data_IF_548732415191
#
_entry.id   IF_548732415191
#
_cell.length_a   1.000
_cell.length_b   1.000
_cell.length_c   1.000
_cell.angle_alpha   90.00
_cell.angle_beta   90.00
_cell.angle_gamma   90.00
#
_symmetry.space_group_name_H-M   'P 1'
#
loop_
_entity.id
_entity.type
_entity.pdbx_description
1 polymer ?
#
# COMPACT_ATOMS: atom_id res chain seq x y z
N UNK A 1 -6.45 -3.24 5.40
CA UNK A 1 -6.58 -4.35 4.15
C UNK A 1 -7.51 -5.05 3.32
N UNK A 2 -8.76 -5.72 4.42
CA UNK A 2 -10.29 -5.94 4.17
C UNK A 2 -10.90 -3.94 4.30
N UNK A 3 -10.45 -4.18 5.65
CA UNK A 3 -10.87 -3.10 6.17
C UNK A 3 -11.02 -1.68 5.64
N UNK A 4 -9.74 -1.37 4.56
CA UNK A 4 -9.87 0.19 4.36
C UNK A 4 -10.52 0.02 2.81
N UNK A 5 -10.77 -1.00 2.51
CA UNK A 5 -11.55 -1.55 1.00
C UNK A 5 -12.95 -1.09 1.26
N UNK A 6 -13.14 -1.50 2.88
CA UNK A 6 -14.69 -1.01 3.23
C UNK A 6 -14.84 0.49 4.00
N UNK A 7 -14.02 0.80 4.23
CA UNK A 7 -13.70 2.35 4.85
C UNK A 7 -13.96 3.30 3.30
N UNK A 8 -13.10 2.72 2.12
CA UNK A 8 -12.91 3.95 0.89
C UNK A 8 -14.23 3.03 0.02
N UNK A 9 -14.63 2.24 -0.31
CA UNK A 9 -15.64 1.65 -1.27
C UNK A 9 -17.06 1.68 0.27
N UNK A 10 -18.01 1.94 -0.53
CA UNK A 10 -18.99 1.46 -0.01
C UNK A 10 -19.62 0.23 -0.80
N UNK A 11 -19.14 -1.32 -0.22
CA UNK A 11 -19.48 -2.27 -1.03
C UNK A 11 -20.55 -2.77 -0.80
N UNK A 12 -21.23 -2.81 -2.08
CA UNK A 12 -22.53 -3.63 -2.65
C UNK A 12 -22.12 -5.21 -2.59
N UNK A 13 -23.37 -5.70 -2.08
CA UNK A 13 -22.94 -7.21 -2.03
C UNK A 13 -22.46 -8.08 -3.33
N UNK A 14 -22.61 -7.57 -4.51
CA UNK A 14 -22.21 -7.65 -5.29
C UNK A 14 -20.14 -7.23 -5.60
N UNK A 15 -20.15 -6.55 -4.88
CA UNK A 15 -18.48 -6.18 -4.51
C UNK A 15 -17.89 -7.31 -3.93
N UNK A 16 -18.50 -8.25 -3.30
CA UNK A 16 -18.35 -9.05 -2.22
C UNK A 16 -18.14 -10.16 -3.09
N UNK A 17 -18.58 -10.33 -3.71
CA UNK A 17 -18.76 -11.91 -4.67
C UNK A 17 -18.01 -11.81 -5.14
N UNK A 18 -17.63 -10.56 -5.92
CA UNK A 18 -16.42 -10.60 -6.73
C UNK A 18 -15.08 -10.78 -5.55
N UNK A 19 -14.69 -10.07 -4.66
CA UNK A 19 -13.90 -10.73 -4.07
C UNK A 19 -13.76 -12.13 -3.23
N UNK A 20 -14.83 -12.99 -3.01
CA UNK A 20 -15.08 -14.15 -2.64
C UNK A 20 -14.68 -15.27 -3.52
N UNK A 21 -15.12 -14.69 -5.15
CA UNK A 21 -14.61 -15.63 -6.08
C UNK A 21 -13.37 -15.58 -7.14
N UNK A 22 -12.98 -14.88 -6.29
CA UNK A 22 -10.82 -14.24 -7.06
C UNK A 22 -10.02 -15.63 -6.74
N UNK A 23 -9.94 -16.19 -8.12
CA UNK A 23 -8.72 -17.19 -8.37
C UNK A 23 -7.39 -17.23 -7.49
N UNK A 24 -7.14 -15.63 -6.82
CA UNK A 24 -6.03 -14.94 -5.98
C UNK A 24 -6.10 -16.55 -4.55
N UNK A 25 -7.11 -16.68 -4.16
CA UNK A 25 -7.18 -17.38 -2.95
C UNK A 25 -6.97 -18.97 -3.21
N UNK A 26 -6.62 -18.99 -4.60
CA UNK A 26 -6.45 -20.47 -5.16
C UNK A 26 -4.94 -20.85 -4.83
N UNK A 27 -4.03 -19.37 -5.05
CA UNK A 27 -2.74 -19.27 -5.10
C UNK A 27 -1.94 -19.57 -3.31
N UNK A 28 -1.19 -21.20 -3.84
CA UNK A 28 -0.64 -21.41 -2.56
C UNK A 28 0.73 -21.22 -2.97
N UNK A 29 1.32 -20.58 -1.68
CA UNK A 29 3.21 -20.28 -1.57
C UNK A 29 3.64 -21.47 -1.12
N UNK A 30 4.86 -21.76 -0.88
CA UNK A 30 5.42 -22.87 -0.72
C UNK A 30 5.65 -22.51 1.04
N UNK A 31 5.38 -23.49 2.12
CA UNK A 31 5.60 -23.29 3.38
C UNK A 31 7.27 -22.68 3.43
N UNK A 32 7.15 -22.18 4.30
CA UNK A 32 8.53 -20.80 5.01
C UNK A 32 8.46 -19.99 4.16
N UNK A 33 7.91 -19.10 3.53
CA UNK A 33 7.87 -17.54 2.96
C UNK A 33 6.77 -16.13 3.71
N UNK A 34 7.56 -15.38 4.03
CA UNK A 34 6.70 -14.42 4.63
C UNK A 34 5.75 -14.05 3.69
N UNK A 35 4.23 -14.37 4.28
CA UNK A 35 3.06 -13.88 3.42
C UNK A 35 2.02 -14.95 3.63
N UNK A 36 2.49 -16.25 3.88
CA UNK A 36 0.96 -17.40 3.28
C UNK A 36 -0.30 -17.22 2.99
N UNK A 37 -1.30 -17.52 3.33
CA UNK A 37 -2.74 -16.65 3.43
C UNK A 37 -3.29 -15.69 3.45
N UNK A 38 -2.71 -14.63 3.56
CA UNK A 38 -2.62 -13.47 3.85
C UNK A 38 -2.21 -12.39 2.40
N UNK A 39 -1.27 -13.18 2.09
CA UNK A 39 -1.16 -12.35 0.67
C UNK A 39 -1.98 -12.45 -0.74
N UNK A 40 -2.80 -13.22 -0.76
CA UNK A 40 -4.04 -12.93 -1.83
C UNK A 40 -4.75 -11.64 -1.52
N UNK A 41 -5.29 -11.96 -0.11
CA UNK A 41 -6.12 -10.61 0.49
C UNK A 41 -4.83 -8.95 0.26
N UNK A 42 -3.56 -9.68 0.59
CA UNK A 42 -3.01 -7.83 0.42
C UNK A 42 -2.85 -7.80 -1.03
N UNK A 43 -2.86 -8.64 -1.72
CA UNK A 43 -2.99 -8.02 -3.26
C UNK A 43 -3.89 -7.41 -3.97
N UNK A 44 -5.49 -7.85 -3.25
CA UNK A 44 -6.44 -7.16 -3.78
C UNK A 44 -6.77 -6.23 -2.98
N UNK A 45 -6.12 -5.46 -1.81
CA UNK A 45 -5.66 -4.54 -1.22
C UNK A 45 -5.25 -3.53 -2.20
N UNK A 46 -4.04 -4.00 -3.02
CA UNK A 46 -2.45 -3.34 -3.17
C UNK A 46 -3.15 -2.80 -4.51
N UNK A 47 -4.45 -3.61 -5.30
CA UNK A 47 -4.57 -3.40 -6.71
C UNK A 47 -5.42 -1.90 -6.22
N UNK A 48 -6.02 -1.98 -5.44
CA UNK A 48 -6.70 -0.54 -5.14
C UNK A 48 -6.16 0.91 -4.59
N UNK A 49 -4.71 0.70 -4.49
CA UNK A 49 -4.35 1.50 -3.93
C UNK A 49 -3.73 2.45 -5.02
N UNK A 50 -3.82 3.82 -5.46
CA UNK A 50 -3.41 4.49 -6.29
C UNK A 50 -1.90 4.75 -7.23
N UNK A 51 -1.75 4.39 -7.91
CA UNK A 51 -0.51 3.88 -9.13
C UNK A 51 0.65 5.14 -8.13
N UNK A 52 0.47 5.52 -8.08
CA UNK A 52 1.14 7.11 -7.53
C UNK A 52 2.11 6.59 -5.99
N UNK A 53 0.72 5.67 -5.84
CA UNK A 53 1.54 5.38 -4.03
C UNK A 53 2.06 3.97 -4.16
N UNK A 54 2.02 2.88 -5.30
CA UNK A 54 2.75 2.10 -4.60
C UNK A 54 3.96 1.87 -4.73
N UNK A 55 5.00 2.32 -5.35
CA UNK A 55 6.57 2.72 -4.96
C UNK A 55 6.60 2.73 -3.69
N UNK A 56 6.07 4.08 -3.32
CA UNK A 56 6.17 4.34 -1.88
C UNK A 56 5.74 3.57 -0.65
N UNK A 57 4.59 2.86 -0.85
CA UNK A 57 4.11 1.83 0.14
C UNK A 57 4.81 0.40 -0.25
N UNK A 58 5.32 -0.07 -1.48
CA UNK A 58 6.43 -0.92 -0.86
C UNK A 58 7.91 -0.81 -1.01
N UNK A 59 8.32 0.35 -0.76
CA UNK A 59 9.30 0.66 -0.19
C UNK A 59 9.37 0.94 1.94
N UNK A 60 8.25 0.73 1.83
CA UNK A 60 8.21 0.86 3.56
C UNK A 60 8.06 -0.90 3.83
N UNK A 61 8.13 -1.58 3.39
CA UNK A 61 8.41 -3.51 3.29
C UNK A 61 9.47 -3.27 3.68
N UNK A 62 10.89 -2.65 3.36
CA UNK A 62 12.50 -2.57 3.73
C UNK A 62 12.62 -2.66 4.99
N UNK A 63 11.56 -1.72 5.98
CA UNK A 63 11.61 -1.94 7.45
C UNK A 63 11.07 -3.12 7.77
N UNK A 64 11.77 -3.41 9.37
CA UNK A 64 11.64 -4.43 10.08
C UNK A 64 10.06 -4.54 10.55
N UNK A 65 9.41 -5.51 10.37
CA UNK A 65 7.98 -5.80 11.39
C UNK A 65 8.18 -5.19 12.45
N UNK A 66 7.26 -3.93 12.91
CA UNK A 66 7.06 -3.74 14.24
C UNK A 66 8.10 -2.31 14.01
N UNK A 67 8.72 -2.32 13.78
CA UNK A 67 9.70 -0.90 12.81
C UNK A 67 9.01 0.32 12.89
N UNK A 68 9.31 1.41 13.97
CA UNK A 68 8.74 2.79 13.80
C UNK A 68 9.33 3.31 12.97
N UNK A 69 8.90 4.14 11.91
CA UNK A 69 9.46 4.74 10.59
C UNK A 69 9.28 6.03 10.78
N UNK A 70 10.25 6.94 11.14
CA UNK A 70 10.52 8.35 11.14
C UNK A 70 9.80 9.26 9.81
N UNK A 71 8.52 9.67 9.77
CA UNK A 71 8.04 10.49 8.46
C UNK A 71 9.11 11.33 8.04
N UNK A 72 9.97 12.30 8.53
CA UNK A 72 10.91 12.83 7.89
C UNK A 72 11.92 11.94 7.70
N UNK A 73 12.66 10.88 8.08
CA UNK A 73 13.58 10.23 7.69
C UNK A 73 12.69 9.77 6.19
N UNK A 74 11.71 8.98 6.07
CA UNK A 74 10.90 8.30 5.52
C UNK A 74 10.92 9.36 3.97
N UNK A 75 10.15 10.52 3.81
CA UNK A 75 10.20 11.57 3.46
C UNK A 75 11.57 11.93 2.61
N UNK A 76 12.69 12.08 3.07
CA UNK A 76 14.21 12.16 2.59
C UNK A 76 14.15 11.11 2.05
N UNK A 77 14.35 9.97 2.55
CA UNK A 77 14.59 8.43 1.25
C UNK A 77 13.92 8.38 -0.09
N UNK A 78 12.34 9.07 0.20
CA UNK A 78 11.31 8.54 -1.29
C UNK A 78 12.19 10.23 -1.66
N UNK A 79 12.40 11.10 -1.42
CA UNK A 79 12.97 11.97 -2.45
C UNK A 79 14.47 11.49 -2.88
N UNK A 80 14.94 10.73 -1.95
CA UNK A 80 16.62 10.38 -2.41
C UNK A 80 16.57 9.13 -3.68
N UNK A 81 15.34 8.33 -3.31
CA UNK A 81 15.33 7.58 -4.26
C UNK A 81 14.59 7.81 -5.13
N UNK A 82 14.22 9.30 -5.77
CA UNK A 82 13.22 9.68 -6.66
C UNK A 82 12.00 8.82 -7.23
N UNK A 83 11.72 8.71 -5.59
CA UNK A 83 10.07 7.68 -5.88
C UNK A 83 8.74 9.03 -5.60
N UNK A 84 9.31 10.45 -5.11
CA UNK A 84 8.65 11.75 -5.29
C UNK A 84 9.97 12.49 -6.09
N UNK A 85 9.58 13.21 -7.14
CA UNK A 85 10.32 13.62 -8.18
C UNK A 85 9.92 15.55 -7.88
N UNK A 86 11.73 15.70 -7.74
CA UNK A 86 11.24 17.25 -7.48
C UNK A 86 10.62 17.76 -8.57
N UNK A 87 9.81 18.47 -8.80
CA UNK A 87 8.93 19.62 -10.08
C UNK A 87 8.96 20.94 -9.86
N UNK A 88 9.36 21.75 -10.86
CA UNK A 88 9.33 23.08 -10.91
C UNK A 88 7.67 23.39 -10.82
N UNK A 89 7.73 24.45 -8.81
CA UNK A 89 6.24 24.31 -8.13
C UNK A 89 5.77 23.34 -7.54
N UNK A 90 6.48 22.03 -7.20
CA UNK A 90 6.23 21.42 -6.18
C UNK A 90 6.67 20.72 -4.85
N UNK A 91 6.44 21.13 -4.03
CA UNK A 91 6.94 21.14 -2.50
C UNK A 91 6.57 19.69 -2.04
N UNK A 92 8.06 19.05 -2.33
CA UNK A 92 8.46 17.25 -2.29
C UNK A 92 7.72 17.15 -0.66
N UNK A 93 8.08 18.25 0.26
CA UNK A 93 7.89 17.91 1.45
C UNK A 93 6.32 17.88 1.86
N UNK A 94 5.60 18.87 1.16
CA UNK A 94 4.06 18.63 1.18
C UNK A 94 3.49 17.62 0.53
N UNK A 95 4.46 17.38 -0.60
CA UNK A 95 4.05 16.15 -1.78
C UNK A 95 3.85 14.54 -0.79
N UNK A 96 5.24 14.31 -0.31
CA UNK A 96 5.61 13.35 0.45
C UNK A 96 4.47 12.81 1.58
N UNK A 97 4.44 14.29 2.75
CA UNK A 97 3.55 14.48 3.58
C UNK A 97 2.06 13.88 3.16
N UNK A 98 1.37 14.01 2.07
CA UNK A 98 0.28 13.81 1.69
C UNK A 98 0.68 12.41 1.29
N UNK A 99 1.66 12.00 0.86
CA UNK A 99 1.40 10.47 0.61
C UNK A 99 1.37 9.83 0.87
N UNK A 100 2.14 9.95 2.17
CA UNK A 100 2.52 9.26 3.48
C UNK A 100 0.50 9.31 4.41
N UNK A 101 -0.17 10.53 4.15
CA UNK A 101 -1.21 10.43 4.55
C UNK A 101 -2.34 9.43 3.49
N UNK A 102 -2.38 9.43 2.44
CA UNK A 102 -3.17 8.75 1.57
C UNK A 102 -2.88 7.18 1.67
N UNK A 103 -1.46 6.56 1.51
CA UNK A 103 -1.17 4.85 2.19
C UNK A 103 -1.58 4.98 3.59
N UNK A 104 -1.80 5.97 4.27
CA UNK A 104 -2.61 5.30 6.03
C UNK A 104 -4.24 5.65 5.79
N UNK A 105 -4.42 6.52 4.86
CA UNK A 105 -5.94 6.29 4.98
C UNK A 105 -6.46 5.07 3.73
N UNK A 106 -5.67 4.63 2.97
CA UNK A 106 -6.09 3.46 2.31
C UNK A 106 -5.33 2.27 2.21
N UNK A 107 -4.27 1.92 3.15
CA UNK A 107 -3.82 0.38 4.03
C UNK A 107 -4.87 0.29 4.88
#
# INVERSE_FOLDING_TARGET
MVGSMMRTKKMHTEDWKFVEGNKIWEWEMPAGEIGGKILPGLTLSNDDLPHYLKSCFVYCCIYPKDYEIEREILNRQWVAHGLIKENEGIDVEVTANQFIKDIITHA
#
